data_IF_085559096977
#
_entry.id   IF_085559096977
#
_cell.length_a   1.000
_cell.length_b   1.000
_cell.length_c   1.000
_cell.angle_alpha   90.00
_cell.angle_beta   90.00
_cell.angle_gamma   90.00
#
_symmetry.space_group_name_H-M   'P 1'
#
loop_
_entity.id
_entity.type
_entity.pdbx_description
1 polymer ?
#
# COMPACT_ATOMS: atom_id res chain seq x y z
N UNK A 1 -0.30 -1.93 17.13
CA UNK A 1 -1.18 -1.81 15.91
C UNK A 1 -0.02 -1.99 15.20
N UNK A 2 -0.04 -3.01 13.92
CA UNK A 2 0.99 -3.12 13.07
C UNK A 2 1.49 -2.23 11.95
N UNK A 3 2.71 -1.84 11.43
CA UNK A 3 2.69 -1.28 10.33
C UNK A 3 3.15 -1.94 8.86
N UNK A 4 2.19 -1.95 8.29
CA UNK A 4 2.12 -2.53 6.94
C UNK A 4 2.82 -2.16 5.95
N UNK A 5 3.89 -2.40 5.02
CA UNK A 5 4.75 -1.70 3.80
C UNK A 5 4.18 -1.92 2.51
N UNK A 6 3.74 -1.19 2.18
CA UNK A 6 2.99 -1.52 0.11
C UNK A 6 3.71 -0.39 -0.67
N UNK A 7 4.30 -1.03 -1.73
CA UNK A 7 4.69 0.03 -2.67
C UNK A 7 3.59 -0.06 -4.00
N UNK A 8 3.15 0.92 -4.39
CA UNK A 8 2.38 1.12 -5.60
C UNK A 8 2.86 1.52 -7.02
N UNK A 9 3.29 0.45 -7.39
CA UNK A 9 3.97 0.65 -9.23
C UNK A 9 2.95 0.59 -9.89
N UNK A 10 3.20 1.29 -11.02
CA UNK A 10 2.56 1.61 -12.38
C UNK A 10 3.49 1.07 -13.47
N UNK A 11 3.49 0.73 -14.46
CA UNK A 11 4.07 0.14 -15.39
C UNK A 11 6.04 0.54 -15.21
N UNK A 12 6.40 1.56 -15.56
CA UNK A 12 7.34 2.21 -15.48
C UNK A 12 8.30 2.69 -14.48
N UNK A 13 6.95 2.85 -12.90
CA UNK A 13 7.92 3.53 -12.03
C UNK A 13 7.03 3.20 -10.38
N UNK A 14 7.58 3.25 -9.56
CA UNK A 14 7.00 3.67 -8.33
C UNK A 14 6.33 4.80 -8.01
N UNK A 15 4.74 4.62 -8.37
CA UNK A 15 3.83 5.39 -8.02
C UNK A 15 3.79 5.97 -6.43
N UNK A 16 3.86 5.07 -5.43
CA UNK A 16 3.71 5.01 -4.38
C UNK A 16 4.64 4.22 -3.32
N UNK A 17 5.11 4.59 -2.17
CA UNK A 17 5.76 3.46 -0.87
C UNK A 17 5.05 4.10 0.16
N UNK A 18 4.16 3.36 0.92
CA UNK A 18 3.63 3.88 2.09
C UNK A 18 3.66 2.95 3.32
N UNK A 19 3.79 2.87 4.33
CA UNK A 19 3.41 2.40 5.71
C UNK A 19 2.18 2.35 6.22
N UNK A 20 1.23 1.83 6.48
CA UNK A 20 -0.02 1.54 6.69
C UNK A 20 0.06 1.27 8.48
N UNK A 21 -1.06 2.02 8.96
CA UNK A 21 -1.36 1.13 10.18
C UNK A 21 -2.53 0.74 10.53
N UNK A 22 -2.11 -0.94 10.74
CA UNK A 22 -3.71 -1.65 10.27
C UNK A 22 -3.23 -2.62 12.13
N UNK A 23 -4.73 -3.24 12.75
CA UNK A 23 -4.92 -4.40 13.36
C UNK A 23 -4.57 -5.73 13.09
N UNK A 24 -4.21 -5.71 11.35
CA UNK A 24 -4.11 -6.92 10.74
C UNK A 24 -3.83 -6.81 9.48
N UNK A 25 -3.28 -8.22 8.91
CA UNK A 25 -3.28 -8.42 7.20
C UNK A 25 -4.44 -7.54 6.19
N UNK A 26 -5.75 -8.02 6.78
CA UNK A 26 -6.74 -8.13 6.22
C UNK A 26 -7.72 -6.76 5.93
N UNK A 27 -6.89 -5.92 7.47
CA UNK A 27 -7.29 -4.44 7.53
C UNK A 27 -6.38 -3.55 6.54
N UNK A 28 -5.18 -3.81 6.71
CA UNK A 28 -4.22 -3.11 5.86
C UNK A 28 -4.51 -3.42 3.88
N UNK A 29 -4.68 -4.66 3.57
CA UNK A 29 -4.77 -4.96 2.44
C UNK A 29 -6.13 -4.11 2.07
N UNK A 30 -7.49 -4.15 3.04
CA UNK A 30 -8.80 -3.65 2.80
C UNK A 30 -7.88 -1.72 2.48
N UNK A 31 -7.30 -1.38 3.44
CA UNK A 31 -6.90 0.02 2.91
C UNK A 31 -6.20 0.27 1.93
N UNK A 32 -5.23 -0.58 1.48
CA UNK A 32 -4.23 -0.75 -0.12
C UNK A 32 -4.83 -0.69 -1.07
N UNK A 33 -6.37 -1.51 -1.37
CA UNK A 33 -7.06 -1.74 -2.47
C UNK A 33 -7.53 -0.02 -1.98
N UNK A 34 -8.16 0.82 -1.51
CA UNK A 34 -9.02 1.84 -1.75
C UNK A 34 -7.81 2.62 -1.92
N UNK A 35 -6.36 2.62 -1.60
CA UNK A 35 -5.73 3.82 -1.96
C UNK A 35 -5.05 3.34 -3.40
N UNK A 36 -5.22 2.45 -3.84
CA UNK A 36 -5.17 1.70 -5.37
C UNK A 36 -6.01 1.97 -6.37
N UNK A 37 -7.53 2.21 -6.10
CA UNK A 37 -8.32 2.82 -6.56
C UNK A 37 -8.65 4.29 -6.42
N UNK A 38 -8.13 5.17 -6.12
CA UNK A 38 -7.74 5.85 -5.88
C UNK A 38 -6.58 6.64 -6.92
N UNK A 39 -5.59 5.74 -6.55
CA UNK A 39 -4.51 5.85 -7.71
C UNK A 39 -4.76 5.87 -8.79
N UNK A 40 -5.29 4.98 -9.02
CA UNK A 40 -6.34 4.76 -10.92
C UNK A 40 -7.16 5.44 -11.34
N UNK A 41 -8.14 6.28 -10.22
CA UNK A 41 -8.93 7.14 -10.80
C UNK A 41 -7.91 8.63 -11.15
N UNK A 42 -6.78 9.09 -10.53
CA UNK A 42 -6.16 9.92 -10.62
C UNK A 42 -5.41 9.94 -11.94
N UNK A 43 -4.90 8.28 -12.25
CA UNK A 43 -4.08 7.80 -13.83
C UNK A 43 -4.98 6.73 -14.05
N UNK A 44 -5.99 7.01 -14.99
CA UNK A 44 -7.01 6.42 -15.37
C UNK A 44 -5.82 5.55 -16.72
N UNK A 45 -4.97 5.88 -17.31
CA UNK A 45 -4.38 4.98 -18.39
C UNK A 45 -3.18 4.39 -17.68
N UNK A 46 -2.71 4.12 -16.20
CA UNK A 46 -1.96 3.65 -15.69
C UNK A 46 -2.58 2.01 -14.88
N UNK A 47 -1.53 1.57 -15.34
CA UNK A 47 -1.98 -0.16 -14.30
C UNK A 47 -1.14 0.16 -13.35
N UNK A 48 -1.97 -0.25 -12.02
CA UNK A 48 -1.62 0.20 -10.60
C UNK A 48 -1.42 -1.28 -10.20
N UNK A 49 -0.23 -1.88 -9.68
CA UNK A 49 -0.22 -2.80 -9.27
C UNK A 49 0.68 -2.73 -7.30
N UNK A 50 -0.15 -3.33 -6.94
CA UNK A 50 0.17 -2.84 -5.18
C UNK A 50 0.75 -4.26 -4.89
N UNK A 51 2.76 -4.14 -4.14
CA UNK A 51 3.06 -4.98 -3.99
C UNK A 51 2.49 -4.93 -2.44
N UNK A 52 3.08 -6.07 -1.60
CA UNK A 52 3.39 -5.86 -0.21
C UNK A 52 4.42 -6.43 0.03
N UNK A 53 5.35 -5.40 0.57
CA UNK A 53 6.73 -5.34 0.97
C UNK A 53 7.10 -5.95 2.34
N UNK A 54 6.52 -5.99 3.28
CA UNK A 54 6.14 -6.44 4.53
C UNK A 54 5.72 -5.49 5.64
N UNK A 55 6.16 -6.42 6.89
CA UNK A 55 5.34 -5.86 8.58
C UNK A 55 6.65 -5.43 9.09
N UNK A 56 6.56 -3.85 9.57
CA UNK A 56 7.99 -3.18 10.57
C UNK A 56 6.40 -3.52 11.69
N UNK A 57 7.47 -4.09 12.78
CA UNK A 57 7.53 -3.94 14.39
C UNK A 57 8.15 -2.55 14.79
N UNK A 58 7.45 -1.93 14.81
CA UNK A 58 7.60 -0.71 15.85
C UNK A 58 8.40 -1.23 16.91
N UNK A 59 9.46 -0.73 17.53
CA UNK A 59 9.98 -1.64 18.64
C UNK A 59 8.98 -0.22 19.86
N UNK A 60 8.06 -1.07 20.34
CA UNK A 60 7.43 -0.33 21.76
C UNK A 60 8.51 -0.86 23.23
N UNK A 61 9.86 0.22 22.51
CA UNK A 61 10.47 0.12 24.23
C UNK A 61 10.45 0.90 24.79
#
# INVERSE_FOLDING_TARGET
MKQFRFIFKTDQNIAKDITLNANGMFEAMKKAQLMKKELEKNNPRAMITVEFIGIAYTNIA
#
